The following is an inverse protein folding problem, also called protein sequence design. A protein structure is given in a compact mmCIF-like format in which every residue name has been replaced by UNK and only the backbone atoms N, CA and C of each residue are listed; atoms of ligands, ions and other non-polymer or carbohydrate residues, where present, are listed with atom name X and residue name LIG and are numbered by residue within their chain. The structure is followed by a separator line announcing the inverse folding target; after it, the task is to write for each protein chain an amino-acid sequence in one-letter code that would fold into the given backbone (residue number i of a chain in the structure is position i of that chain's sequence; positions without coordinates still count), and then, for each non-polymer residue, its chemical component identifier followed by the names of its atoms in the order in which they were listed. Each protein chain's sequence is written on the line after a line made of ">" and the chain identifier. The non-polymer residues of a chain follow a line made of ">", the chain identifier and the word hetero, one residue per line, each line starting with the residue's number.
data_IF_804159888662
#
_entry.id   IF_804159888662
#
_cell.length_a   1.000
_cell.length_b   1.000
_cell.length_c   1.000
_cell.angle_alpha   90.00
_cell.angle_beta   90.00
_cell.angle_gamma   90.00
#
_symmetry.space_group_name_H-M   'P 1'
#
loop_
_entity.id
_entity.type
_entity.pdbx_description
1 polymer ?
#
# COMPACT_ATOMS: atom_id res chain seq x y z
N UNK A 1 -29.17 8.54 -42.41
CA UNK A 1 -27.84 9.74 -42.10
C UNK A 1 -27.72 10.02 -40.74
N UNK A 2 -28.98 10.44 -40.33
CA UNK A 2 -29.10 11.19 -38.78
C UNK A 2 -28.42 10.04 -37.89
N UNK A 3 -29.04 8.74 -37.82
CA UNK A 3 -28.47 7.75 -36.58
C UNK A 3 -26.53 7.75 -37.07
N UNK A 4 -26.18 8.29 -38.16
CA UNK A 4 -24.71 8.11 -38.38
C UNK A 4 -23.73 9.12 -37.62
N UNK A 5 -25.00 10.31 -37.50
CA UNK A 5 -24.60 11.67 -37.02
C UNK A 5 -24.69 11.78 -35.84
N UNK A 6 -25.53 10.98 -35.09
CA UNK A 6 -25.81 10.86 -33.38
C UNK A 6 -25.00 10.06 -33.12
N UNK A 7 -24.48 9.02 -33.66
CA UNK A 7 -23.46 8.20 -33.27
C UNK A 7 -21.73 8.74 -33.12
N UNK A 8 -21.34 9.48 -34.70
CA UNK A 8 -20.63 10.47 -33.96
C UNK A 8 -20.79 11.49 -32.96
N UNK A 9 -21.63 12.34 -32.71
CA UNK A 9 -21.91 13.39 -32.13
C UNK A 9 -21.55 12.59 -30.09
N UNK A 10 -21.93 11.33 -30.41
CA UNK A 10 -21.99 10.66 -28.92
C UNK A 10 -20.82 10.51 -28.87
N UNK A 11 -20.01 9.59 -29.89
CA UNK A 11 -18.31 9.55 -29.40
C UNK A 11 -17.71 10.74 -29.10
N UNK A 12 -17.92 12.23 -29.67
CA UNK A 12 -17.43 13.32 -29.62
C UNK A 12 -17.60 13.38 -27.68
N UNK A 13 -18.61 13.80 -27.38
CA UNK A 13 -19.19 13.90 -26.24
C UNK A 13 -18.16 13.14 -25.12
N UNK A 14 -18.33 11.68 -25.47
CA UNK A 14 -17.62 11.10 -24.56
C UNK A 14 -15.83 10.99 -24.54
N UNK A 15 -15.48 11.55 -25.91
CA UNK A 15 -14.00 12.03 -26.01
C UNK A 15 -13.53 13.32 -25.11
N UNK A 16 -14.69 14.08 -25.29
CA UNK A 16 -14.58 15.13 -24.23
C UNK A 16 -14.91 14.97 -22.95
N UNK A 17 -15.92 14.16 -22.69
CA UNK A 17 -15.91 14.09 -21.20
C UNK A 17 -14.84 13.39 -20.48
N UNK A 18 -13.96 12.36 -21.55
CA UNK A 18 -13.52 11.36 -21.18
C UNK A 18 -11.82 12.64 -20.91
N UNK A 19 -11.73 13.35 -21.73
CA UNK A 19 -10.53 14.20 -21.67
C UNK A 19 -11.00 15.69 -20.52
N UNK A 20 -12.35 15.80 -19.88
CA UNK A 20 -12.22 16.53 -18.67
C UNK A 20 -12.05 15.91 -17.62
N UNK A 21 -12.40 14.22 -17.71
CA UNK A 21 -12.25 13.45 -16.41
C UNK A 21 -10.25 13.52 -16.24
N UNK A 22 -9.51 13.26 -17.46
CA UNK A 22 -8.23 13.37 -17.67
C UNK A 22 -7.52 14.64 -16.83
N UNK A 23 -8.12 15.84 -16.99
CA UNK A 23 -7.90 17.33 -16.70
C UNK A 23 -8.18 16.85 -14.81
N UNK A 24 -9.03 16.73 -14.71
CA UNK A 24 -9.77 16.47 -13.10
C UNK A 24 -8.83 15.12 -12.57
N UNK A 25 -7.73 14.02 -13.11
CA UNK A 25 -7.42 13.21 -12.68
C UNK A 25 -6.46 13.62 -11.06
N UNK A 26 -6.62 13.23 -9.73
CA UNK A 26 -6.49 13.55 -8.79
C UNK A 26 -5.07 13.35 -9.36
N UNK A 27 -4.04 13.55 -8.45
CA UNK A 27 -2.00 13.11 -7.71
C UNK A 27 -1.92 12.25 -6.60
N UNK A 28 -1.26 11.39 -6.52
CA UNK A 28 -0.74 11.09 -5.01
C UNK A 28 -0.09 11.76 -4.67
N UNK A 29 -0.26 12.17 -3.03
CA UNK A 29 0.13 13.30 -2.24
C UNK A 29 1.73 13.12 -2.00
N UNK A 30 2.12 11.21 -1.95
CA UNK A 30 3.47 10.70 -1.74
C UNK A 30 4.36 10.78 -2.63
N UNK A 31 4.15 10.06 -3.70
CA UNK A 31 4.87 9.98 -4.70
C UNK A 31 4.67 10.72 -5.85
N UNK A 32 3.41 11.27 -6.27
CA UNK A 32 3.11 12.51 -7.23
C UNK A 32 2.62 11.91 -8.63
N UNK A 33 2.28 10.37 -8.24
CA UNK A 33 1.81 9.62 -9.82
C UNK A 33 0.37 10.35 -9.58
N UNK A 34 -0.05 10.20 -10.78
CA UNK A 34 -1.65 10.66 -11.23
C UNK A 34 -2.23 9.17 -11.01
N UNK A 35 -3.29 9.39 -10.62
CA UNK A 35 -4.20 8.08 -10.34
C UNK A 35 -4.74 6.83 -11.15
N UNK A 36 -4.48 5.43 -11.24
CA UNK A 36 -5.42 5.06 -12.24
C UNK A 36 -6.60 4.90 -12.25
N UNK A 37 -6.71 5.32 -13.93
CA UNK A 37 -9.02 5.10 -13.70
C UNK A 37 -9.53 4.57 -12.43
N UNK A 38 -9.14 3.30 -12.40
CA UNK A 38 -9.65 2.11 -11.39
C UNK A 38 -10.04 3.05 -9.62
N UNK A 39 -8.29 3.58 -9.23
CA UNK A 39 -8.59 3.99 -8.50
C UNK A 39 -9.26 5.38 -8.06
N UNK A 40 -9.24 6.10 -9.33
CA UNK A 40 -9.91 7.39 -9.42
C UNK A 40 -12.09 7.03 -9.05
N UNK A 41 -12.22 6.12 -10.24
CA UNK A 41 -13.72 5.89 -9.96
C UNK A 41 -13.24 5.11 -8.60
N UNK A 42 -13.24 4.49 -7.68
CA UNK A 42 -12.64 3.88 -6.77
C UNK A 42 -12.95 5.08 -5.79
N UNK A 43 -12.20 6.19 -5.76
CA UNK A 43 -12.60 7.60 -4.58
C UNK A 43 -13.60 8.24 -5.18
N UNK A 44 -14.27 8.20 -6.54
CA UNK A 44 -15.00 8.97 -6.40
C UNK A 44 -16.72 8.26 -6.40
N UNK A 45 -16.67 6.74 -6.50
CA UNK A 45 -17.80 6.29 -6.26
C UNK A 45 -17.97 6.14 -5.04
N UNK A 46 -17.22 5.90 -4.37
CA UNK A 46 -16.95 6.05 -2.81
C UNK A 46 -17.48 7.60 -1.44
N UNK A 47 -18.47 7.94 -2.40
CA UNK A 47 -18.65 9.43 -1.60
C UNK A 47 -19.42 9.29 -0.18
N UNK A 48 -19.64 7.89 -0.17
CA UNK A 48 -20.39 8.07 1.20
C UNK A 48 -20.53 6.93 2.49
N UNK A 49 -19.99 5.93 2.37
CA UNK A 49 -20.04 5.02 3.80
C UNK A 49 -18.66 3.94 3.68
N UNK A 50 -17.75 3.93 3.08
CA UNK A 50 -16.80 2.90 3.19
C UNK A 50 -15.48 3.10 2.98
N UNK A 51 -15.06 4.49 4.20
CA UNK A 51 -13.78 3.22 4.58
C UNK A 51 -12.38 3.33 4.09
N UNK A 52 -12.20 3.96 2.98
CA UNK A 52 -10.97 3.84 2.14
C UNK A 52 -9.90 4.99 3.19
N UNK A 53 -9.30 4.77 4.22
CA UNK A 53 -8.58 5.74 5.05
C UNK A 53 -7.68 6.37 4.18
N UNK A 54 -6.98 6.37 3.22
CA UNK A 54 -5.81 6.89 2.24
C UNK A 54 -6.54 7.08 1.24
N UNK A 55 -7.44 8.00 0.53
CA UNK A 55 -7.42 8.86 -0.71
C UNK A 55 -6.98 9.60 -1.04
N UNK A 56 -5.65 9.72 -0.51
CA UNK A 56 -4.62 10.75 -1.02
C UNK A 56 -3.90 9.77 -1.69
N UNK A 57 -3.58 8.67 -1.48
CA UNK A 57 -2.49 7.85 -2.05
C UNK A 57 -2.64 7.20 -3.08
N UNK A 58 -1.84 6.69 -4.25
CA UNK A 58 -2.00 5.81 -4.88
C UNK A 58 -1.83 4.61 -4.63
N UNK A 59 -2.58 3.37 -5.49
CA UNK A 59 -2.48 1.95 -4.90
C UNK A 59 -1.22 1.18 -4.45
N UNK A 60 -0.18 1.37 -5.05
CA UNK A 60 1.24 1.13 -4.78
C UNK A 60 1.38 1.93 -3.20
N UNK A 61 1.09 3.21 -2.97
CA UNK A 61 1.90 3.88 -1.55
C UNK A 61 0.77 3.17 -1.03
N UNK A 62 -0.49 2.83 -0.87
CA UNK A 62 -1.53 2.33 0.22
C UNK A 62 -0.83 0.77 0.45
N UNK A 63 -0.66 0.12 -0.76
CA UNK A 63 -0.21 -1.38 -0.55
C UNK A 63 1.39 -0.61 0.46
N UNK A 64 2.26 -0.58 0.35
CA UNK A 64 3.93 -0.12 0.91
C UNK A 64 2.82 0.19 2.19
N UNK A 65 2.22 0.94 2.49
CA UNK A 65 1.83 1.00 4.03
C UNK A 65 1.35 0.09 4.76
N UNK A 66 0.27 -0.48 3.94
CA UNK A 66 -0.22 -1.78 4.43
C UNK A 66 0.21 -3.03 4.80
N UNK A 67 1.76 -3.02 3.71
CA UNK A 67 2.81 -4.37 3.58
C UNK A 67 3.52 -3.79 5.42
N UNK A 68 4.15 -2.46 5.24
CA UNK A 68 4.57 -1.67 6.62
C UNK A 68 4.03 -2.70 8.04
N UNK A 69 2.64 -1.88 7.85
CA UNK A 69 1.73 -2.30 9.21
C UNK A 69 2.27 -3.84 9.77
N UNK A 70 2.05 -4.91 8.27
CA UNK A 70 2.14 -6.20 8.57
C UNK A 70 3.13 -6.62 9.26
N UNK A 71 4.46 -6.16 8.72
CA UNK A 71 5.23 -6.57 9.06
C UNK A 71 6.31 -6.19 10.16
N UNK A 72 5.74 -5.49 10.91
CA UNK A 72 6.22 -4.70 11.94
C UNK A 72 5.98 -5.84 13.08
N UNK A 73 4.89 -6.45 13.21
CA UNK A 73 4.65 -7.57 14.21
C UNK A 73 5.48 -8.73 14.10
N UNK A 74 5.93 -9.30 12.68
CA UNK A 74 6.84 -9.82 12.42
C UNK A 74 8.51 -9.88 12.78
N UNK A 75 8.58 -8.50 12.76
CA UNK A 75 10.16 -8.04 13.10
C UNK A 75 10.27 -7.98 14.24
N UNK A 76 9.55 -7.44 14.86
CA UNK A 76 9.13 -7.50 16.59
C UNK A 76 9.44 -9.01 16.84
N UNK A 77 9.05 -10.04 16.34
CA UNK A 77 8.86 -11.09 17.28
C UNK A 77 10.07 -11.51 16.70
N UNK A 78 10.71 -11.68 15.57
CA UNK A 78 11.92 -12.08 15.09
C UNK A 78 13.21 -11.42 15.74
N UNK A 79 13.25 -10.15 16.19
CA UNK A 79 14.00 -9.55 17.10
C UNK A 79 14.05 -10.42 18.29
N UNK A 80 12.64 -10.12 18.99
CA UNK A 80 12.30 -10.47 20.50
C UNK A 80 13.07 -12.00 20.39
N UNK A 81 12.76 -12.66 19.32
CA UNK A 81 13.24 -14.55 19.19
C UNK A 81 14.72 -14.32 19.62
N UNK A 82 15.93 -13.53 18.48
CA UNK A 82 17.05 -13.13 18.26
C UNK A 82 17.57 -12.93 19.69
N UNK A 83 16.87 -11.94 20.70
CA UNK A 83 17.46 -11.54 21.90
C UNK A 83 17.35 -12.50 22.64
N UNK A 84 16.09 -13.25 22.53
CA UNK A 84 16.10 -14.49 23.29
C UNK A 84 17.24 -15.72 23.19
N UNK A 85 17.97 -16.01 22.06
CA UNK A 85 18.41 -16.70 21.40
C UNK A 85 19.99 -16.00 21.97
N UNK A 86 19.96 -14.53 21.62
CA UNK A 86 21.51 -14.28 22.11
C UNK A 86 22.00 -13.66 22.78
N UNK A 87 21.08 -13.85 24.05
CA UNK A 87 20.76 -14.05 25.86
C UNK A 87 21.36 -15.41 26.03
N UNK A 88 22.64 -15.85 25.63
CA UNK A 88 23.06 -17.29 26.60
C UNK A 88 22.58 -17.03 27.77
N UNK A 89 22.04 -17.84 28.36
CA UNK A 89 21.87 -18.09 29.97
C UNK A 89 22.99 -18.05 30.63
N UNK A 90 23.17 -17.12 31.34
CA UNK A 90 24.99 -17.23 32.43
C UNK A 90 24.67 -18.87 33.17
N UNK A 91 24.97 -19.97 32.86
CA UNK A 91 25.16 -21.41 33.33
C UNK A 91 26.55 -21.47 33.41
N UNK A 92 26.81 -21.32 34.58
CA UNK A 92 27.94 -21.64 35.00
C UNK A 92 29.33 -22.04 34.35
N UNK A 93 30.02 -20.96 34.29
CA UNK A 93 31.43 -20.46 34.59
C UNK A 93 32.25 -21.13 35.71
N UNK A 94 32.17 -22.07 36.46
CA UNK A 94 33.36 -22.58 37.38
C UNK A 94 33.28 -23.88 37.49
N UNK A 95 34.37 -24.94 37.54
CA UNK A 95 35.51 -24.75 37.75
C UNK A 95 36.39 -26.00 37.39
N UNK A 96 37.66 -26.22 37.48
CA UNK A 96 38.33 -27.00 37.60
C UNK A 96 38.79 -28.49 37.22
N UNK A 97 39.64 -28.86 35.88
CA UNK A 97 40.93 -30.00 36.24
C UNK A 97 41.60 -29.56 37.77
N UNK A 98 41.49 -30.79 37.91
CA UNK A 98 42.73 -31.56 38.75
C UNK A 98 42.92 -33.03 38.60
N UNK A 99 43.20 -33.91 37.44
CA UNK A 99 44.77 -34.44 38.00
C UNK A 99 45.13 -35.36 39.24
N UNK A 100 45.12 -36.84 38.35
CA UNK A 100 45.63 -38.19 39.08
C UNK A 100 45.82 -37.84 40.41
N UNK A 101 45.41 -39.24 41.07
CA UNK A 101 46.30 -40.40 41.45
C UNK A 101 45.78 -41.85 41.88
#
# INVERSE_FOLDING_TARGET
>A
MFLARRAEDARRRQAEEAAEREVQRPVCGDCGQKFTDDRWEAITAVEWDRGDSHPHLCDDCKYRMLEAEQQAPVDERERQEQERQSTPGRIGQHGLEVVSA
#
